data_IF_729584075971
#
_entry.id   IF_729584075971
#
_cell.length_a   1.000
_cell.length_b   1.000
_cell.length_c   1.000
_cell.angle_alpha   90.00
_cell.angle_beta   90.00
_cell.angle_gamma   90.00
#
_symmetry.space_group_name_H-M   'P 1'
#
loop_
_entity.id
_entity.type
_entity.pdbx_description
1 polymer ?
#
# COMPACT_ATOMS: atom_id res chain seq x y z
N UNK A 1 -40.44 -12.34 25.83
CA UNK A 1 -38.82 -11.44 25.85
C UNK A 1 -38.70 -12.21 24.73
N UNK A 2 -38.58 -11.95 23.48
CA UNK A 2 -37.33 -12.56 22.65
C UNK A 2 -36.28 -11.75 22.82
N UNK A 3 -34.97 -12.52 22.62
CA UNK A 3 -33.69 -12.26 21.97
C UNK A 3 -33.18 -12.90 21.33
N UNK A 4 -32.89 -12.34 20.34
CA UNK A 4 -32.70 -13.32 19.34
C UNK A 4 -32.06 -12.36 18.04
N UNK A 5 -31.62 -11.07 17.91
CA UNK A 5 -31.38 -10.61 16.97
C UNK A 5 -29.38 -9.86 17.01
N UNK A 6 -28.58 -10.74 16.49
CA UNK A 6 -27.31 -10.06 16.48
C UNK A 6 -27.36 -10.45 14.67
N UNK A 7 -27.67 -9.49 13.73
CA UNK A 7 -27.22 -9.55 12.46
C UNK A 7 -25.98 -9.35 12.73
N UNK A 8 -25.10 -10.34 12.77
CA UNK A 8 -23.63 -9.96 12.36
C UNK A 8 -23.26 -9.62 11.32
N UNK A 9 -23.38 -8.29 10.99
CA UNK A 9 -23.09 -6.99 9.56
C UNK A 9 -21.53 -7.46 9.62
N UNK A 10 -21.20 -8.46 8.91
CA UNK A 10 -19.85 -8.27 8.35
C UNK A 10 -19.52 -7.65 7.05
N UNK A 11 -19.99 -5.97 7.51
CA UNK A 11 -19.97 -5.39 6.52
C UNK A 11 -18.26 -5.26 6.30
N UNK A 12 -17.37 -6.45 5.14
CA UNK A 12 -16.90 -6.35 4.46
C UNK A 12 -16.80 -4.66 3.87
N UNK A 13 -16.02 -3.57 4.07
CA UNK A 13 -16.25 -2.65 3.45
C UNK A 13 -15.82 -3.09 1.65
N UNK A 14 -17.57 -3.09 1.05
CA UNK A 14 -17.11 -3.15 -0.21
C UNK A 14 -15.78 -2.67 -0.62
N UNK A 15 -14.98 -2.98 -1.18
CA UNK A 15 -13.83 -2.85 -1.72
C UNK A 15 -14.14 -2.42 -2.81
N UNK A 16 -14.21 -0.67 -3.80
CA UNK A 16 -14.52 -0.49 -4.75
C UNK A 16 -13.13 -0.62 -6.04
N UNK A 17 -11.97 -1.15 -5.37
CA UNK A 17 -11.00 -1.36 -5.69
C UNK A 17 -10.88 -2.25 -6.58
N UNK A 18 -11.91 -3.78 -6.51
CA UNK A 18 -12.23 -4.50 -7.58
C UNK A 18 -12.33 -4.15 -9.62
N UNK A 19 -13.64 -2.71 -9.29
CA UNK A 19 -13.36 -1.76 -10.47
C UNK A 19 -13.02 -1.10 -11.15
N UNK A 20 -12.20 -0.29 -10.40
CA UNK A 20 -11.26 0.36 -11.03
C UNK A 20 -9.82 0.19 -11.09
N UNK A 21 -9.43 -0.95 -11.10
CA UNK A 21 -7.60 -1.52 -11.90
C UNK A 21 -7.37 -0.21 -12.90
N UNK A 22 -8.03 -0.04 -13.69
CA UNK A 22 -7.43 1.08 -15.13
C UNK A 22 -7.59 2.22 -14.45
N UNK A 23 -8.50 2.94 -13.67
CA UNK A 23 -8.60 4.17 -13.01
C UNK A 23 -7.64 4.57 -12.15
N UNK A 24 -7.03 3.37 -11.41
CA UNK A 24 -5.97 3.73 -10.36
C UNK A 24 -4.84 3.06 -10.96
N UNK A 25 -4.59 2.46 -11.71
CA UNK A 25 -3.15 2.49 -13.01
C UNK A 25 -3.15 4.10 -13.65
N UNK A 26 -3.97 4.70 -14.39
CA UNK A 26 -3.74 6.01 -14.39
C UNK A 26 -3.84 6.92 -12.96
N UNK A 27 -4.15 6.91 -11.99
CA UNK A 27 -4.08 7.75 -10.61
C UNK A 27 -2.52 6.93 -9.95
N UNK A 28 -2.21 6.29 -10.89
CA UNK A 28 -0.30 5.83 -9.80
C UNK A 28 0.34 6.41 -11.20
N UNK A 29 0.31 6.51 -12.49
CA UNK A 29 0.59 6.91 -13.54
C UNK A 29 1.13 9.13 -13.49
N UNK A 30 0.28 9.46 -12.26
CA UNK A 30 0.62 10.61 -12.04
C UNK A 30 1.22 10.95 -10.77
N UNK A 31 1.97 10.15 -10.18
CA UNK A 31 3.01 9.79 -9.25
C UNK A 31 4.25 9.91 -9.63
N UNK A 32 4.62 11.50 -9.53
CA UNK A 32 6.08 11.74 -10.24
C UNK A 32 7.66 10.95 -9.67
N UNK A 33 7.53 10.68 -8.66
CA UNK A 33 8.52 10.05 -7.68
C UNK A 33 7.56 8.83 -6.76
N UNK A 34 7.56 8.05 -7.45
CA UNK A 34 7.25 6.34 -6.46
C UNK A 34 7.81 6.42 -5.49
N UNK A 35 9.08 5.96 -5.55
CA UNK A 35 10.17 6.06 -4.37
C UNK A 35 9.65 6.39 -3.38
N UNK A 36 9.41 8.04 -3.26
CA UNK A 36 9.62 9.38 -2.49
C UNK A 36 7.81 9.45 -1.63
N UNK A 37 7.26 8.77 -2.70
CA UNK A 37 5.83 8.24 -2.21
C UNK A 37 5.65 7.39 -1.38
N UNK A 38 6.22 6.25 -1.64
CA UNK A 38 6.25 4.94 -0.81
C UNK A 38 6.85 5.11 0.49
N UNK A 39 7.93 5.71 0.68
CA UNK A 39 8.56 6.38 1.79
C UNK A 39 8.01 7.28 2.53
N UNK A 40 7.57 8.03 1.83
CA UNK A 40 6.45 9.33 2.72
C UNK A 40 5.13 8.42 3.60
N UNK A 41 4.90 7.18 2.79
CA UNK A 41 3.64 6.42 3.41
C UNK A 41 4.18 5.32 4.21
N UNK A 42 5.35 5.31 4.18
CA UNK A 42 5.97 3.93 5.17
C UNK A 42 6.10 4.86 6.48
N UNK A 43 6.92 6.21 6.49
CA UNK A 43 6.93 7.20 7.48
C UNK A 43 5.34 7.15 8.36
N UNK A 44 4.58 7.61 7.84
CA UNK A 44 3.00 8.22 8.07
C UNK A 44 2.36 6.78 8.54
N UNK A 45 2.58 5.55 7.90
CA UNK A 45 2.05 4.31 8.50
C UNK A 45 2.65 4.05 10.08
N UNK A 46 3.74 4.84 10.46
CA UNK A 46 4.70 4.05 11.32
C UNK A 46 4.11 5.26 12.81
N UNK A 47 4.09 6.72 12.34
CA UNK A 47 3.40 7.72 12.79
C UNK A 47 1.64 7.48 13.62
N UNK A 48 1.48 7.13 12.15
CA UNK A 48 0.10 6.43 12.50
C UNK A 48 -0.15 5.59 13.98
N UNK A 49 0.76 4.49 13.69
CA UNK A 49 0.79 3.24 14.96
C UNK A 49 0.94 4.09 15.87
N UNK A 50 2.34 4.94 16.31
CA UNK A 50 2.35 5.22 17.58
C UNK A 50 1.16 6.49 18.22
N UNK A 51 1.00 7.18 17.58
CA UNK A 51 -0.57 8.10 17.56
C UNK A 51 -1.50 6.43 18.73
N UNK A 52 -1.96 5.81 17.64
CA UNK A 52 -3.18 4.56 17.87
C UNK A 52 -2.26 4.03 19.52
N UNK A 53 -1.28 3.96 19.52
CA UNK A 53 -0.94 3.69 20.63
C UNK A 53 -1.42 4.21 22.26
N UNK A 54 -0.95 6.02 21.73
CA UNK A 54 -1.40 6.31 22.95
C UNK A 54 -2.90 6.31 23.56
N UNK A 55 -3.88 6.35 22.29
CA UNK A 55 -5.34 6.78 22.25
C UNK A 55 -5.74 4.82 23.17
N UNK A 56 -4.87 3.95 22.45
CA UNK A 56 -5.28 2.58 23.63
C UNK A 56 -5.03 2.91 24.54
N UNK A 57 -4.11 3.83 25.05
CA UNK A 57 -3.46 3.94 26.70
C UNK A 57 -4.72 4.82 27.17
N UNK A 58 -5.28 5.63 26.37
CA UNK A 58 -6.13 6.55 26.98
C UNK A 58 -7.32 6.42 26.96
N UNK A 59 -7.66 5.27 25.98
CA UNK A 59 -9.09 4.65 25.73
C UNK A 59 -9.30 3.96 27.73
N UNK A 60 -10.25 4.71 28.15
CA UNK A 60 -10.99 3.57 29.18
C UNK A 60 -12.26 2.61 28.68
N UNK A 61 -12.47 2.80 27.38
CA UNK A 61 -13.44 1.54 26.65
C UNK A 61 -12.64 0.94 26.10
N UNK A 62 -13.31 -0.66 26.51
CA UNK A 62 -12.74 -1.67 25.92
C UNK A 62 -12.99 -2.12 24.52
N UNK A 63 -13.95 -1.28 23.96
CA UNK A 63 -14.31 -1.14 22.44
C UNK A 63 -13.67 -0.85 21.94
N UNK A 64 -12.85 1.02 22.24
CA UNK A 64 -12.03 1.90 21.23
C UNK A 64 -10.49 0.87 21.54
N UNK A 65 -10.25 0.41 22.68
CA UNK A 65 -9.13 -0.34 22.71
C UNK A 65 -9.13 -1.81 21.70
N UNK A 66 -9.85 -2.19 21.79
CA UNK A 66 -9.40 -3.50 20.44
C UNK A 66 -10.09 -3.17 19.00
N UNK A 67 -10.67 -1.89 18.96
CA UNK A 67 -10.26 -1.20 17.72
C UNK A 67 -8.76 -0.20 17.49
N UNK A 68 -8.29 -0.08 18.21
CA UNK A 68 -6.84 0.44 18.08
C UNK A 68 -5.63 -0.47 18.18
N UNK A 69 -6.06 -1.62 18.61
CA UNK A 69 -5.41 -2.71 17.90
C UNK A 69 -5.20 -3.97 16.27
N UNK A 70 -6.35 -3.60 16.51
CA UNK A 70 -6.94 -3.88 14.99
C UNK A 70 -6.34 -2.92 13.86
N UNK A 71 -6.37 -1.82 14.31
CA UNK A 71 -5.78 -0.82 13.46
C UNK A 71 -4.48 -0.81 13.48
N UNK A 72 -3.64 -0.99 14.55
CA UNK A 72 -2.00 -0.97 14.50
C UNK A 72 -1.59 -2.25 13.57
N UNK A 73 -2.47 -3.59 13.62
CA UNK A 73 -2.39 -4.81 12.64
C UNK A 73 -2.43 -4.07 11.54
N UNK A 74 -3.69 -3.61 10.74
CA UNK A 74 -3.52 -3.32 10.10
C UNK A 74 -2.68 -2.24 8.98
N UNK A 75 -1.70 -1.19 10.10
CA UNK A 75 -1.15 -0.12 9.99
C UNK A 75 0.47 -1.13 9.58
N UNK A 76 0.47 -2.18 10.35
CA UNK A 76 1.82 -3.23 10.14
C UNK A 76 1.98 -3.58 8.76
N UNK A 77 0.79 -4.34 8.27
CA UNK A 77 0.64 -5.31 7.06
C UNK A 77 0.72 -4.05 6.19
N UNK A 78 0.18 -2.96 6.22
CA UNK A 78 0.23 -2.02 4.96
C UNK A 78 1.48 -1.83 4.61
N UNK A 79 2.31 -1.24 6.40
CA UNK A 79 3.55 -0.99 6.08
C UNK A 79 4.78 -2.38 5.64
N UNK A 80 4.49 -3.32 5.40
CA UNK A 80 4.57 -4.92 5.20
C UNK A 80 4.91 -4.50 3.85
N UNK A 81 3.55 -4.45 3.19
CA UNK A 81 3.54 -4.44 1.48
C UNK A 81 4.38 -3.20 0.98
N UNK A 82 4.60 -1.95 1.59
CA UNK A 82 5.04 -0.68 1.12
C UNK A 82 6.81 -1.45 1.08
N UNK A 83 6.50 -1.70 2.33
CA UNK A 83 8.44 -2.18 1.96
C UNK A 83 8.47 -3.45 1.17
N UNK A 84 7.71 -4.16 0.62
CA UNK A 84 7.03 -5.12 -0.28
C UNK A 84 7.57 -4.53 -1.74
N UNK A 85 7.13 -3.29 -2.04
CA UNK A 85 6.94 -2.67 -3.21
C UNK A 85 8.25 -1.63 -3.48
N UNK A 86 9.07 -1.27 -2.47
CA UNK A 86 10.08 -0.69 -2.36
C UNK A 86 11.53 -1.23 -2.71
N UNK A 87 11.30 -2.69 -2.06
CA UNK A 87 12.58 -3.16 -2.59
C UNK A 87 11.88 -4.06 -4.19
N UNK A 88 10.59 -4.33 -4.25
CA UNK A 88 10.59 -4.71 -5.89
C UNK A 88 11.04 -3.61 -6.77
N UNK A 89 10.64 -2.35 -6.48
CA UNK A 89 11.22 -1.09 -7.43
C UNK A 89 12.63 -1.11 -7.52
N UNK A 90 13.33 -1.04 -6.41
CA UNK A 90 14.84 -1.38 -5.99
C UNK A 90 15.49 -2.53 -7.00
N UNK A 91 14.66 -3.77 -7.19
CA UNK A 91 15.25 -4.54 -8.10
C UNK A 91 15.25 -4.39 -9.44
N UNK A 92 14.16 -3.81 -9.62
CA UNK A 92 13.66 -3.34 -11.43
C UNK A 92 14.67 -2.48 -11.69
N UNK A 93 15.46 -1.07 -10.77
CA UNK A 93 16.35 -0.27 -11.31
C UNK A 93 17.51 -0.80 -11.31
N UNK A 94 17.93 -1.70 -10.86
CA UNK A 94 18.94 -2.34 -10.50
C UNK A 94 18.93 -3.36 -12.18
N UNK A 95 17.93 -3.92 -12.68
CA UNK A 95 17.95 -4.28 -13.98
C UNK A 95 18.20 -3.78 -14.80
N UNK A 96 17.50 -2.59 -14.74
CA UNK A 96 17.14 -1.40 -15.97
C UNK A 96 18.64 -0.83 -16.15
N UNK A 97 19.77 -0.64 -15.05
CA UNK A 97 21.21 -0.03 -14.70
C UNK A 97 22.03 -1.23 -14.56
N UNK A 98 21.75 -2.56 -14.93
CA UNK A 98 22.28 -3.58 -14.63
C UNK A 98 23.22 -3.45 -16.37
N UNK A 99 24.37 -4.67 -16.50
CA UNK A 99 25.22 -4.22 -17.82
C UNK A 99 25.01 -4.90 -18.92
N UNK A 100 23.04 -5.33 -18.90
CA UNK A 100 22.95 -5.98 -19.73
C UNK A 100 21.51 -4.98 -20.23
N UNK A 101 21.26 -3.85 -19.51
CA UNK A 101 20.06 -3.01 -19.57
C UNK A 101 20.21 -2.04 -20.94
N UNK A 102 21.46 -1.92 -21.45
CA UNK A 102 22.17 -1.20 -22.47
C UNK A 102 21.67 -1.97 -23.21
N UNK A 103 21.01 -3.31 -24.05
CA UNK A 103 21.18 -3.95 -25.30
C UNK A 103 19.59 -3.84 -25.77
N UNK A 104 18.92 -3.10 -25.95
CA UNK A 104 17.56 -2.97 -26.27
C UNK A 104 17.83 -1.33 -27.17
N UNK A 105 18.92 -0.91 -27.91
CA UNK A 105 19.14 0.16 -28.72
C UNK A 105 17.88 -0.27 -29.59
N UNK A 106 17.67 1.05 -30.19
CA UNK A 106 16.95 0.84 -31.64
C UNK A 106 17.45 0.35 -32.91
N UNK A 107 16.79 -0.87 -33.23
CA UNK A 107 17.06 -2.09 -34.49
C UNK A 107 17.47 -0.83 -35.24
N UNK A 108 18.85 -1.08 -36.13
CA UNK A 108 19.46 -0.33 -37.59
C UNK A 108 18.12 -0.53 -38.51
N UNK A 109 17.99 0.57 -38.79
CA UNK A 109 16.60 0.88 -40.05
C UNK A 109 17.85 0.36 -41.17
N UNK A 110 16.79 -0.95 -41.60
CA UNK A 110 17.84 -1.04 -43.08
C UNK A 110 17.11 -0.70 -43.93
N UNK A 111 18.00 0.71 -44.17
CA UNK A 111 18.08 1.11 -45.27
C UNK A 111 19.08 1.19 -46.37
N UNK A 112 18.21 -0.20 -47.15
CA UNK A 112 18.74 -0.38 -48.18
C UNK A 112 18.62 0.69 -49.33
N UNK A 113 19.70 1.05 -50.10
CA UNK A 113 20.14 1.38 -51.85
C UNK A 113 21.51 1.75 -52.06
#
# INVERSE_FOLDING_TARGET
RALGEIDGGCAAPDHPAALGRGARAAQLSGITDVRAALTGLALLLGEAGIALVSVACDTGEDGLYWQCIEAMDAADESLDRVHGLLRRLGERERERDGPYGGIRGPAPSAAGS
#
